data_IF_538420421432
#
_entry.id   IF_538420421432
#
_cell.length_a   1.000
_cell.length_b   1.000
_cell.length_c   1.000
_cell.angle_alpha   90.00
_cell.angle_beta   90.00
_cell.angle_gamma   90.00
#
_symmetry.space_group_name_H-M   'P 1'
#
loop_
_entity.id
_entity.type
_entity.pdbx_description
1 polymer ?
#
# COMPACT_ATOMS: atom_id res chain seq x y z
N UNK A 1 2.38 17.70 4.03
CA UNK A 1 1.36 18.16 2.75
C UNK A 1 0.19 18.59 2.91
N UNK A 2 -0.15 20.10 2.62
CA UNK A 2 -1.45 20.66 2.82
C UNK A 2 -2.35 19.86 2.71
N UNK A 3 -2.31 19.29 1.10
CA UNK A 3 -3.36 18.47 0.35
C UNK A 3 -3.97 17.33 1.11
N UNK A 4 -3.08 16.75 2.16
CA UNK A 4 -3.62 15.42 2.77
C UNK A 4 -4.15 15.90 3.99
N UNK A 5 -4.07 17.23 4.46
CA UNK A 5 -4.30 17.84 5.66
C UNK A 5 -5.56 18.15 5.30
N UNK A 6 -5.93 18.41 3.68
CA UNK A 6 -7.20 18.68 3.36
C UNK A 6 -7.97 17.93 2.99
N UNK A 7 -7.68 16.59 2.79
CA UNK A 7 -8.48 15.39 2.49
C UNK A 7 -8.73 15.61 0.94
N UNK A 8 -7.31 15.98 0.08
CA UNK A 8 -7.77 16.51 -1.63
C UNK A 8 -6.60 15.15 -1.84
N UNK A 9 -6.87 14.01 -2.10
CA UNK A 9 -6.49 12.31 -2.10
C UNK A 9 -5.83 12.68 -3.61
N UNK A 10 -6.57 13.26 -4.46
CA UNK A 10 -5.75 13.39 -6.13
C UNK A 10 -5.12 14.11 -5.66
N UNK A 11 -5.28 15.59 -5.47
CA UNK A 11 -4.00 16.22 -5.01
C UNK A 11 -2.31 15.88 -4.46
N UNK A 12 -2.93 15.42 -3.49
CA UNK A 12 -1.52 14.62 -2.54
C UNK A 12 -1.26 13.64 -3.43
N UNK A 13 -1.66 12.85 -4.06
CA UNK A 13 -1.57 11.78 -5.03
C UNK A 13 -0.31 12.34 -6.02
N UNK A 14 -1.03 13.54 -6.66
CA UNK A 14 -0.23 13.78 -8.17
C UNK A 14 1.14 14.82 -7.16
N UNK A 15 0.89 15.52 -6.19
CA UNK A 15 2.38 16.06 -5.67
C UNK A 15 3.62 15.13 -5.37
N UNK A 16 2.81 13.79 -4.64
CA UNK A 16 3.46 13.22 -4.28
C UNK A 16 4.58 11.81 -5.52
N UNK A 17 3.86 11.87 -6.40
CA UNK A 17 4.12 11.64 -7.91
C UNK A 17 5.29 12.28 -8.83
N UNK A 18 5.12 13.76 -8.57
CA UNK A 18 5.84 14.84 -8.99
C UNK A 18 7.26 14.55 -8.28
N UNK A 19 7.28 14.66 -6.83
CA UNK A 19 8.12 14.73 -5.71
C UNK A 19 9.02 12.95 -5.97
N UNK A 20 8.44 11.85 -6.43
CA UNK A 20 9.02 11.05 -6.72
C UNK A 20 9.83 11.26 -7.87
N UNK A 21 9.38 11.49 -8.86
CA UNK A 21 10.13 11.90 -10.22
C UNK A 21 11.48 12.58 -10.10
N UNK A 22 11.40 13.53 -8.91
CA UNK A 22 12.66 14.42 -8.75
C UNK A 22 13.57 13.68 -8.08
N UNK A 23 13.02 12.55 -6.80
CA UNK A 23 13.99 12.19 -6.19
C UNK A 23 14.80 10.53 -6.57
N UNK A 24 14.11 9.51 -7.07
CA UNK A 24 14.29 8.34 -7.07
C UNK A 24 15.20 8.48 -8.56
N UNK A 25 16.32 7.42 -7.78
CA UNK A 25 17.31 7.00 -8.77
C UNK A 25 16.79 6.38 -10.10
N UNK A 26 17.23 6.58 -11.62
CA UNK A 26 16.74 5.57 -12.04
C UNK A 26 17.02 4.68 -12.39
N UNK A 27 15.67 3.00 -12.99
CA UNK A 27 16.41 2.16 -12.71
C UNK A 27 17.74 1.78 -13.75
N UNK A 28 18.75 0.40 -13.07
CA UNK A 28 18.50 -0.54 -12.32
C UNK A 28 18.28 0.10 -10.84
N UNK A 29 19.26 1.00 -10.40
CA UNK A 29 19.42 1.50 -9.34
C UNK A 29 18.62 1.27 -8.28
N UNK A 30 19.34 0.69 -7.06
CA UNK A 30 18.44 0.23 -6.00
C UNK A 30 17.79 1.17 -5.52
N UNK A 31 16.77 0.85 -4.72
CA UNK A 31 16.00 1.94 -3.80
C UNK A 31 16.34 1.91 -1.98
N UNK A 32 16.67 2.91 -1.34
CA UNK A 32 16.89 2.91 -0.54
C UNK A 32 15.42 3.12 0.81
N UNK A 33 15.78 3.01 2.10
CA UNK A 33 14.17 2.96 2.56
C UNK A 33 13.58 4.56 2.76
N UNK A 34 14.10 5.17 2.49
CA UNK A 34 13.34 6.87 2.44
C UNK A 34 12.67 6.65 0.99
N UNK A 35 13.05 6.12 -0.08
CA UNK A 35 12.65 6.55 -1.36
C UNK A 35 11.51 5.04 -1.24
N UNK A 36 11.41 3.70 -0.90
CA UNK A 36 10.45 2.93 -0.76
C UNK A 36 9.01 3.51 -0.01
N UNK A 37 9.81 4.26 0.98
CA UNK A 37 8.95 4.59 1.86
C UNK A 37 7.61 6.16 0.77
N UNK A 38 8.59 6.93 0.51
CA UNK A 38 8.11 7.72 -0.60
C UNK A 38 6.83 7.49 -1.80
N UNK A 39 7.40 5.82 -1.89
CA UNK A 39 6.60 5.21 -2.71
C UNK A 39 5.21 4.67 -2.59
N UNK A 40 5.53 3.94 -1.28
CA UNK A 40 4.73 3.61 -0.61
C UNK A 40 3.45 4.87 0.10
N UNK A 41 4.07 5.82 0.59
CA UNK A 41 2.98 6.96 0.57
C UNK A 41 2.11 7.42 -1.00
N UNK A 42 2.89 7.26 -1.80
CA UNK A 42 2.47 7.90 -3.25
C UNK A 42 1.01 6.64 -3.48
N UNK A 43 1.53 5.39 -3.20
CA UNK A 43 0.15 4.63 -3.40
C UNK A 43 -0.39 4.42 -2.34
N UNK A 44 -0.52 4.49 -1.17
CA UNK A 44 -1.37 4.74 -0.35
C UNK A 44 -2.37 6.18 -0.60
N UNK A 45 -1.75 7.22 -1.15
CA UNK A 45 -2.92 8.59 -1.64
C UNK A 45 -3.60 7.94 -2.89
N UNK A 46 -2.98 7.38 -3.74
CA UNK A 46 -3.35 7.15 -4.95
C UNK A 46 -4.65 6.06 -4.41
N UNK A 47 -4.63 4.97 -3.52
CA UNK A 47 -5.79 3.68 -3.51
C UNK A 47 -6.78 4.71 -2.80
N UNK A 48 -6.50 6.05 -1.74
CA UNK A 48 -7.36 6.88 -1.07
C UNK A 48 -8.23 7.82 -1.71
N UNK A 49 -7.20 8.29 -3.31
CA UNK A 49 -8.10 8.60 -4.50
C UNK A 49 -8.83 8.26 -5.07
N UNK A 50 -8.95 6.51 -5.51
CA UNK A 50 -9.39 5.72 -6.20
C UNK A 50 -8.93 5.71 -8.01
N UNK A 51 -7.54 5.84 -7.74
CA UNK A 51 -6.92 6.08 -9.00
C UNK A 51 -6.16 4.65 -9.71
N UNK A 52 -6.58 3.92 -9.76
CA UNK A 52 -6.68 2.53 -9.94
C UNK A 52 -5.22 2.39 -11.50
N UNK A 53 -5.37 3.44 -11.97
CA UNK A 53 -4.02 3.45 -13.05
C UNK A 53 -3.33 3.91 -12.78
N UNK A 54 -2.56 4.67 -11.69
CA UNK A 54 -1.81 5.27 -10.49
C UNK A 54 -1.09 4.28 -9.93
N UNK A 55 -2.02 3.14 -9.46
CA UNK A 55 -2.07 1.97 -8.89
C UNK A 55 -0.92 1.35 -9.64
N UNK A 56 -1.49 0.82 -10.88
CA UNK A 56 -0.63 0.07 -11.69
C UNK A 56 0.32 0.11 -12.20
N UNK A 57 0.57 1.77 -12.72
CA UNK A 57 2.16 2.46 -13.07
C UNK A 57 3.02 2.16 -11.93
N UNK A 58 2.45 2.50 -10.78
CA UNK A 58 3.34 2.40 -9.56
C UNK A 58 4.04 0.52 -9.25
N UNK A 59 2.98 -0.13 -9.54
CA UNK A 59 3.54 -1.49 -9.45
C UNK A 59 4.27 -2.11 -10.73
N UNK A 60 3.70 -1.82 -12.12
CA UNK A 60 5.15 -1.46 -12.66
C UNK A 60 6.09 -1.17 -12.55
N UNK A 61 6.54 0.19 -12.65
CA UNK A 61 7.64 1.06 -12.24
C UNK A 61 8.24 0.47 -11.33
N UNK A 62 7.87 0.08 -9.68
CA UNK A 62 8.55 -0.08 -8.41
C UNK A 62 8.80 -1.49 -7.58
N UNK A 63 7.80 -2.56 -8.53
CA UNK A 63 7.46 -3.68 -7.72
C UNK A 63 8.68 -4.16 -7.17
N UNK A 64 8.95 -5.07 -8.69
CA UNK A 64 10.60 -5.37 -8.40
C UNK A 64 11.57 -4.48 -7.37
N UNK A 65 11.57 -3.48 -7.56
CA UNK A 65 12.82 -3.21 -6.64
C UNK A 65 12.24 -2.48 -5.40
N UNK A 66 10.72 -2.70 -4.78
CA UNK A 66 10.16 -3.02 -3.64
C UNK A 66 10.72 -4.36 -2.76
N UNK A 67 10.81 -5.53 -3.31
CA UNK A 67 10.86 -6.64 -3.22
C UNK A 67 12.28 -6.74 -1.59
N UNK A 68 11.84 -7.39 -1.13
CA UNK A 68 13.06 -7.72 0.24
C UNK A 68 12.75 -6.62 1.36
N UNK A 69 11.97 -5.38 0.96
CA UNK A 69 11.59 -4.48 2.11
C UNK A 69 10.36 -4.61 2.75
N UNK A 70 11.00 -4.18 4.10
CA UNK A 70 9.68 -4.10 4.88
C UNK A 70 8.22 -3.88 4.58
N UNK A 71 8.19 -2.85 3.74
CA UNK A 71 7.28 -2.29 3.08
C UNK A 71 6.52 -3.22 1.95
N UNK A 72 7.57 -4.08 1.75
CA UNK A 72 6.52 -5.29 0.12
C UNK A 72 5.48 -5.41 0.16
N UNK A 73 5.10 -5.79 1.51
CA UNK A 73 3.64 -6.59 1.59
C UNK A 73 2.58 -5.47 1.44
N UNK A 74 2.89 -4.47 1.99
CA UNK A 74 1.83 -3.37 2.59
C UNK A 74 1.54 -2.48 0.72
N UNK A 75 2.53 -2.18 0.19
CA UNK A 75 2.80 -1.87 -1.37
C UNK A 75 1.99 -2.68 -1.94
N UNK A 76 2.04 -4.05 -1.86
CA UNK A 76 1.90 -5.06 -3.05
C UNK A 76 0.21 -5.47 -2.72
N UNK A 77 -0.36 -4.84 -1.37
CA UNK A 77 -1.61 -4.77 -0.94
C UNK A 77 -2.51 -3.82 -1.87
N UNK A 78 -1.61 -2.39 -1.38
CA UNK A 78 -2.26 -0.93 -1.71
C UNK A 78 -2.64 -1.29 -3.14
N UNK A 79 -1.04 -1.75 -4.39
CA UNK A 79 -0.69 -1.50 -5.68
C UNK A 79 -1.81 -2.76 -6.06
N UNK A 80 -2.43 -3.99 -5.73
CA UNK A 80 -2.97 -4.96 -6.69
C UNK A 80 -3.86 -4.55 -6.93
N UNK A 81 -4.04 -5.10 -8.31
CA UNK A 81 -5.26 -5.08 -9.53
C UNK A 81 -6.43 -5.26 -8.36
N UNK A 82 -7.25 -4.14 -9.04
CA UNK A 82 -8.90 -3.76 -8.76
C UNK A 82 -9.11 -5.45 -9.07
N UNK A 83 -10.16 -5.64 -8.31
CA UNK A 83 -10.95 -6.83 -8.51
C UNK A 83 -11.83 -6.74 -9.92
N UNK A 84 -11.43 -7.14 -11.31
CA UNK A 84 -12.25 -6.88 -12.77
C UNK A 84 -12.99 -7.85 -12.57
N UNK A 85 -14.11 -7.94 -11.79
CA UNK A 85 -15.59 -8.77 -12.03
C UNK A 85 -15.40 -10.18 -11.82
N UNK A 86 -16.10 -10.72 -11.91
CA UNK A 86 -16.39 -11.91 -11.74
C UNK A 86 -15.21 -13.06 -11.28
N UNK A 87 -14.35 -13.15 -12.23
CA UNK A 87 -13.11 -13.49 -12.73
C UNK A 87 -11.94 -13.82 -11.11
N UNK A 88 -12.25 -12.41 -10.52
CA UNK A 88 -11.61 -12.20 -9.26
C UNK A 88 -12.25 -13.05 -8.34
N UNK A 89 -13.49 -13.37 -7.79
CA UNK A 89 -14.64 -13.74 -6.83
C UNK A 89 -13.64 -14.60 -6.35
N UNK A 90 -12.92 -16.01 -6.87
CA UNK A 90 -12.46 -16.52 -6.00
C UNK A 90 -10.99 -15.92 -5.13
N UNK A 91 -10.68 -15.11 -5.63
CA UNK A 91 -9.99 -14.09 -4.45
C UNK A 91 -10.08 -13.67 -3.40
N UNK A 92 -10.89 -12.82 -4.07
CA UNK A 92 -11.85 -11.73 -2.92
C UNK A 92 -12.50 -12.88 -1.93
N UNK A 93 -13.50 -14.51 -1.87
CA UNK A 93 -13.65 -14.86 -0.91
C UNK A 93 -12.20 -15.45 0.20
N UNK A 94 -11.15 -15.40 -0.82
CA UNK A 94 -9.99 -15.90 0.17
C UNK A 94 -10.20 -14.72 1.20
N UNK A 95 -9.40 -13.12 0.75
CA UNK A 95 -9.18 -12.07 1.63
C UNK A 95 -10.50 -11.83 2.64
N UNK A 96 -11.94 -12.16 2.14
CA UNK A 96 -12.52 -11.87 2.98
C UNK A 96 -12.95 -13.54 4.15
N UNK A 97 -12.34 -14.31 3.78
CA UNK A 97 -12.32 -15.80 4.92
C UNK A 97 -11.29 -15.19 5.55
N UNK A 98 -9.91 -14.54 5.46
CA UNK A 98 -8.85 -14.07 6.52
C UNK A 98 -9.65 -12.79 7.32
N UNK A 99 -10.14 -11.54 6.71
CA UNK A 99 -10.77 -10.62 7.16
C UNK A 99 -12.03 -11.49 8.37
N UNK A 100 -12.91 -12.31 8.39
CA UNK A 100 -13.36 -13.38 9.05
C UNK A 100 -12.96 -14.10 10.17
N UNK A 101 -11.86 -14.15 10.16
CA UNK A 101 -10.71 -14.49 10.89
C UNK A 101 -10.24 -13.67 11.61
N UNK A 102 -9.75 -12.27 11.50
CA UNK A 102 -8.92 -11.52 12.45
C UNK A 102 -9.81 -11.01 13.64
N UNK A 103 -11.54 -11.21 14.00
CA UNK A 103 -11.87 -10.54 14.97
C UNK A 103 -11.74 -11.49 16.31
N UNK A 104 -11.54 -13.19 15.42
CA UNK A 104 -11.04 -14.13 16.60
C UNK A 104 -9.69 -13.85 17.29
N UNK A 105 -8.81 -13.70 16.02
CA UNK A 105 -7.19 -13.53 16.28
C UNK A 105 -6.87 -12.89 17.55
N UNK A 106 -7.96 -11.20 17.10
CA UNK A 106 -7.62 -10.10 17.62
C UNK A 106 -8.15 -10.50 19.44
N UNK A 107 -9.07 -11.08 19.63
CA UNK A 107 -9.74 -11.69 20.89
C UNK A 107 -8.87 -12.75 21.67
N UNK A 108 -7.94 -13.48 20.58
CA UNK A 108 -7.19 -14.82 21.35
C UNK A 108 -5.66 -13.76 21.45
N UNK A 109 -5.75 -12.68 21.24
CA UNK A 109 -4.58 -11.42 21.32
C UNK A 109 -4.88 -10.82 22.88
N UNK A 110 -6.39 -11.13 23.64
CA UNK A 110 -6.61 -10.11 24.26
C UNK A 110 -7.00 -10.82 25.41
N UNK A 111 -6.48 -12.25 25.40
CA UNK A 111 -6.15 -12.76 26.85
C UNK A 111 -5.14 -12.10 28.08
N UNK A 112 -5.62 -12.45 29.23
CA UNK A 112 -5.13 -11.31 30.32
C UNK A 112 -3.81 -11.45 30.33
N UNK A 113 -3.35 -9.98 29.66
CA UNK A 113 -2.57 -9.46 30.49
C UNK A 113 -2.05 -9.30 31.90
N UNK A 114 -1.44 -10.53 32.23
CA UNK A 114 -1.10 -10.43 33.39
C UNK A 114 -0.05 -9.39 33.90
N UNK A 115 -0.14 -8.48 34.16
CA UNK A 115 0.32 -7.36 34.63
C UNK A 115 0.67 -7.72 36.20
N UNK A 116 2.16 -8.66 36.47
CA UNK A 116 2.50 -8.92 37.72
C UNK A 116 2.94 -7.35 38.49
N UNK A 117 2.59 -6.89 38.94
CA UNK A 117 3.06 -5.80 40.51
C UNK A 117 4.34 -6.35 41.28
#
# INVERSE_FOLDING_TARGET
DLAAEEQDWPAAAAAQREHLAALLPAPPAPLGQAERAAITRAAAFAALAGEDGALATLREAYGARMEGSPLAEAFAVLTADPLRGVADLPRLQRELGVLRLLPSRLEALRGPVQVAR
#
